data_IF_520517749461
#
_entry.id   IF_520517749461
#
_cell.length_a   1.000
_cell.length_b   1.000
_cell.length_c   1.000
_cell.angle_alpha   90.00
_cell.angle_beta   90.00
_cell.angle_gamma   90.00
#
_symmetry.space_group_name_H-M   'P 1'
#
loop_
_entity.id
_entity.type
_entity.pdbx_description
1 polymer ?
#
# COMPACT_ATOMS: atom_id res chain seq x y z
N UNK A 1 -50.80 -45.06 3.97
CA UNK A 1 -49.02 -45.40 3.40
C UNK A 1 -48.79 -44.79 2.12
N UNK A 2 -47.68 -43.97 2.47
CA UNK A 2 -46.39 -43.41 1.22
C UNK A 2 -46.57 -42.22 0.80
N UNK A 3 -46.60 -40.95 0.92
CA UNK A 3 -45.06 -40.57 1.15
C UNK A 3 -44.36 -39.83 -0.03
N UNK A 4 -44.06 -39.28 -0.80
CA UNK A 4 -43.58 -37.87 -0.95
C UNK A 4 -42.68 -37.32 -1.57
N UNK A 5 -41.91 -36.06 -1.57
CA UNK A 5 -41.35 -35.31 -1.97
C UNK A 5 -41.45 -35.10 -3.00
N UNK A 6 -41.65 -33.44 -4.05
CA UNK A 6 -40.47 -32.73 -4.13
C UNK A 6 -40.39 -31.17 -4.47
N UNK A 7 -39.88 -30.58 -4.91
CA UNK A 7 -38.11 -29.97 -4.14
C UNK A 7 -38.75 -28.77 -3.07
N UNK A 8 -37.05 -28.77 -2.57
CA UNK A 8 -37.09 -27.25 -1.87
C UNK A 8 -36.09 -26.95 -3.36
N UNK A 9 -36.49 -25.76 -4.13
CA UNK A 9 -35.51 -24.98 -4.92
C UNK A 9 -34.82 -24.02 -3.89
N UNK A 10 -33.59 -25.15 -3.91
CA UNK A 10 -32.19 -24.11 -3.24
C UNK A 10 -31.47 -23.34 -4.33
N UNK A 11 -32.34 -21.85 -3.69
CA UNK A 11 -31.91 -20.65 -4.02
C UNK A 11 -29.96 -20.28 -3.88
N UNK A 12 -29.49 -20.92 -4.73
CA UNK A 12 -28.04 -20.49 -4.48
C UNK A 12 -27.51 -19.18 -4.10
N UNK A 13 -27.13 -18.64 -3.18
CA UNK A 13 -26.63 -17.08 -3.06
C UNK A 13 -25.29 -17.85 -3.59
N UNK A 14 -24.78 -17.40 -4.91
CA UNK A 14 -23.34 -17.29 -4.83
C UNK A 14 -22.79 -15.94 -4.04
N UNK A 15 -21.68 -15.97 -3.24
CA UNK A 15 -21.35 -15.28 -2.56
C UNK A 15 -19.58 -15.18 -3.57
N UNK A 16 -20.50 -14.05 -4.11
CA UNK A 16 -19.46 -13.32 -5.02
C UNK A 16 -18.13 -13.37 -3.59
N UNK A 17 -17.14 -14.28 -3.66
CA UNK A 17 -15.81 -13.46 -2.65
C UNK A 17 -15.16 -12.42 -3.47
N UNK A 18 -15.68 -11.21 -3.18
CA UNK A 18 -14.82 -9.44 -3.78
C UNK A 18 -13.54 -10.20 -2.90
N UNK A 19 -12.61 -10.40 -3.95
CA UNK A 19 -11.42 -10.36 -3.51
C UNK A 19 -10.71 -9.07 -2.83
N UNK A 20 -10.84 -9.06 -1.59
CA UNK A 20 -9.92 -7.67 -0.87
C UNK A 20 -8.72 -7.31 -2.21
N UNK A 21 -8.57 -6.36 -2.91
CA UNK A 21 -7.55 -6.15 -3.75
C UNK A 21 -6.39 -5.87 -2.31
N UNK A 22 -5.67 -6.97 -2.38
CA UNK A 22 -4.24 -6.59 -1.32
C UNK A 22 -3.83 -4.83 -1.67
N UNK A 23 -4.14 -3.93 -1.02
CA UNK A 23 -3.18 -3.22 -0.78
C UNK A 23 -1.62 -3.62 -0.54
N UNK A 24 -0.63 -3.05 -1.49
CA UNK A 24 0.89 -3.18 -1.22
C UNK A 24 0.99 -2.52 -0.58
N UNK A 25 2.25 -2.95 0.44
CA UNK A 25 2.63 -2.44 1.54
C UNK A 25 4.20 -1.50 1.32
N UNK A 26 4.06 -0.61 1.47
CA UNK A 26 5.45 0.37 1.11
C UNK A 26 5.56 1.46 2.21
N UNK A 27 7.08 1.85 2.49
CA UNK A 27 7.39 2.51 3.13
C UNK A 27 7.55 3.74 2.54
N UNK A 28 7.65 5.25 3.17
CA UNK A 28 7.52 6.71 2.69
C UNK A 28 8.03 7.46 4.06
N UNK A 29 9.45 8.04 3.70
CA UNK A 29 9.71 8.76 4.47
C UNK A 29 9.41 8.05 6.46
N UNK A 30 9.57 6.83 6.66
CA UNK A 30 9.75 6.18 7.89
C UNK A 30 8.22 6.10 8.23
N UNK A 31 7.49 6.01 7.22
CA UNK A 31 5.55 5.87 7.07
C UNK A 31 5.34 4.29 6.76
N UNK A 32 4.64 3.70 7.14
CA UNK A 32 3.83 2.85 6.24
C UNK A 32 3.07 3.01 5.37
N UNK A 33 2.70 2.44 4.36
CA UNK A 33 1.66 2.91 3.30
C UNK A 33 1.22 1.83 2.53
N UNK A 34 -0.31 2.54 2.13
CA UNK A 34 -1.14 1.52 1.13
C UNK A 34 -0.99 1.77 -0.08
N UNK A 35 -0.53 0.96 -1.07
CA UNK A 35 -0.92 1.49 -2.75
C UNK A 35 -1.76 0.63 -2.95
N UNK A 36 -3.27 1.28 -3.67
CA UNK A 36 -3.95 0.46 -3.93
C UNK A 36 -4.39 0.85 -5.20
N UNK A 37 -3.98 -0.02 -6.11
CA UNK A 37 -3.41 0.17 -7.76
C UNK A 37 -4.73 -0.03 -8.30
N UNK A 38 -6.02 -0.46 -7.35
CA UNK A 38 -7.35 -0.08 -8.56
C UNK A 38 -8.21 1.33 -8.39
N UNK A 39 -7.86 1.75 -7.02
CA UNK A 39 -8.39 3.26 -6.81
C UNK A 39 -6.96 4.34 -7.13
N UNK A 40 -5.91 4.10 -7.71
CA UNK A 40 -4.82 4.66 -7.99
C UNK A 40 -4.47 5.56 -7.17
N UNK A 41 -4.44 5.22 -5.82
CA UNK A 41 -3.90 5.88 -4.68
C UNK A 41 -3.15 5.18 -3.68
N UNK A 42 -2.19 6.13 -3.24
CA UNK A 42 -1.24 6.09 -1.77
C UNK A 42 -1.75 6.64 -0.90
N UNK A 43 -2.63 5.94 0.75
CA UNK A 43 -2.62 6.25 1.78
C UNK A 43 -1.64 6.06 2.71
N UNK A 44 -1.36 6.66 3.64
CA UNK A 44 -0.90 6.03 5.06
C UNK A 44 -1.50 4.80 5.79
N UNK A 45 -0.81 4.07 5.95
CA UNK A 45 -1.24 2.78 6.96
C UNK A 45 -1.06 3.36 8.01
N UNK A 46 0.07 3.35 8.69
CA UNK A 46 0.75 4.02 9.58
C UNK A 46 1.44 5.36 9.64
N UNK A 47 1.61 6.25 10.59
CA UNK A 47 2.51 7.74 10.83
C UNK A 47 3.22 7.53 11.53
N UNK A 48 4.87 7.94 11.09
CA UNK A 48 5.82 7.94 12.05
C UNK A 48 5.39 8.55 12.97
N UNK A 49 6.67 8.40 14.10
CA UNK A 49 6.00 9.46 15.77
C UNK A 49 5.54 10.98 15.22
N UNK A 50 6.69 11.47 15.07
CA UNK A 50 7.01 13.22 14.49
C UNK A 50 5.59 13.57 13.86
N UNK A 51 4.94 12.82 12.95
CA UNK A 51 3.77 13.56 12.58
C UNK A 51 1.86 12.33 13.21
N UNK A 52 2.25 12.18 14.06
CA UNK A 52 1.42 11.73 14.88
C UNK A 52 0.84 12.87 15.45
N UNK A 53 -1.22 13.10 15.10
CA UNK A 53 -1.65 13.98 15.79
C UNK A 53 -2.10 15.05 15.01
N UNK A 54 -1.24 14.91 13.56
CA UNK A 54 -1.59 15.65 12.45
C UNK A 54 -1.88 15.16 11.41
N UNK A 55 -0.90 13.89 11.25
CA UNK A 55 -1.67 12.45 9.80
C UNK A 55 -2.12 11.34 11.11
N UNK A 56 -3.59 11.08 10.00
CA UNK A 56 -4.09 9.84 10.23
C UNK A 56 -4.13 8.83 9.83
N UNK A 57 -3.87 7.37 9.67
CA UNK A 57 -4.31 6.59 8.87
C UNK A 57 -4.85 6.60 7.77
N UNK A 58 -5.06 6.31 6.68
CA UNK A 58 -6.33 6.27 5.71
C UNK A 58 -6.06 7.91 4.65
N UNK A 59 -5.17 8.90 5.10
CA UNK A 59 -4.59 9.87 4.49
C UNK A 59 -4.10 9.76 3.31
N UNK A 60 -5.12 10.24 2.24
CA UNK A 60 -4.26 10.12 0.69
C UNK A 60 -2.78 11.02 0.84
N UNK A 61 -1.89 10.30 0.69
CA UNK A 61 -0.35 10.96 -0.15
C UNK A 61 -0.81 11.48 -1.32
N UNK A 62 -1.38 10.44 -2.25
CA UNK A 62 -0.71 10.21 -3.60
C UNK A 62 -2.54 9.85 -4.26
N UNK A 63 -3.13 10.66 -5.62
CA UNK A 63 -4.30 9.91 -6.41
C UNK A 63 -3.86 10.14 -7.78
N UNK A 64 -4.04 9.09 -8.44
CA UNK A 64 -3.75 9.13 -9.73
C UNK A 64 -3.88 7.66 -10.57
N UNK A 65 -2.98 7.69 -12.15
CA UNK A 65 -2.97 6.54 -12.36
C UNK A 65 -1.46 5.98 -12.21
N UNK A 66 -1.73 4.17 -11.16
CA UNK A 66 -0.30 3.19 -10.62
C UNK A 66 -0.69 2.13 -11.99
N UNK A 67 0.54 2.16 -12.31
CA UNK A 67 0.62 0.60 -13.21
C UNK A 67 1.46 0.00 -12.39
N UNK A 68 0.97 -1.23 -11.61
CA UNK A 68 1.67 -2.05 -10.96
C UNK A 68 3.32 -2.93 -11.65
N UNK A 69 4.20 -1.94 -10.98
CA UNK A 69 5.83 -2.20 -11.54
C UNK A 69 6.11 -1.40 -12.56
N UNK A 70 5.36 -0.09 -12.98
CA UNK A 70 5.09 0.54 -14.27
C UNK A 70 4.98 1.94 -13.87
N UNK A 71 4.59 2.45 -14.62
CA UNK A 71 4.50 4.42 -14.95
C UNK A 71 3.60 4.35 -13.57
N UNK A 72 3.58 5.63 -13.43
CA UNK A 72 2.81 6.47 -12.01
C UNK A 72 2.79 8.27 -12.37
N UNK A 73 1.38 8.53 -12.45
CA UNK A 73 1.12 9.57 -12.75
C UNK A 73 0.08 10.44 -11.87
N UNK A 74 0.02 11.61 -11.53
CA UNK A 74 -0.80 11.80 -10.68
C UNK A 74 -0.80 13.20 -10.09
N UNK A 75 -1.64 13.36 -8.72
CA UNK A 75 -1.64 14.50 -8.04
C UNK A 75 -0.88 13.57 -6.69
N UNK A 76 0.23 14.60 -6.07
CA UNK A 76 0.83 14.31 -4.90
C UNK A 76 0.53 15.42 -3.68
N UNK A 77 0.42 14.73 -2.45
CA UNK A 77 -0.02 15.85 -1.46
C UNK A 77 0.86 16.43 0.03
N UNK A 78 1.34 17.55 -0.30
CA UNK A 78 2.17 18.14 1.23
C UNK A 78 1.41 18.42 2.01
N UNK A 79 1.65 17.77 3.47
CA UNK A 79 1.02 18.25 4.41
C UNK A 79 1.74 19.47 5.28
N UNK A 80 1.11 20.30 5.56
CA UNK A 80 1.76 21.18 7.26
C UNK A 80 0.23 20.87 8.19
N UNK A 81 1.18 20.83 9.58
CA UNK A 81 -0.32 21.58 10.66
C UNK A 81 -0.74 22.63 10.32
N UNK A 82 -1.89 22.52 10.84
CA UNK A 82 -3.35 23.55 10.72
C UNK A 82 -3.43 24.31 9.41
N UNK A 83 -2.85 23.27 8.27
CA UNK A 83 -3.21 23.65 6.68
C UNK A 83 -4.01 22.56 6.07
N UNK A 84 -4.96 22.83 4.89
CA UNK A 84 -5.31 21.91 4.02
C UNK A 84 -4.07 21.62 3.25
N UNK A 85 -4.34 20.09 2.57
CA UNK A 85 -3.26 19.82 1.68
C UNK A 85 -2.47 20.20 0.68
N UNK A 86 -1.90 20.71 0.43
CA UNK A 86 -1.30 21.37 -0.99
C UNK A 86 -1.08 20.11 -2.11
N UNK A 87 -1.46 19.99 -3.34
CA UNK A 87 -1.75 19.43 -4.12
C UNK A 87 -0.57 19.81 -5.25
N UNK A 88 -0.01 18.93 -5.50
CA UNK A 88 1.02 19.22 -6.87
C UNK A 88 0.74 18.02 -7.85
N UNK A 89 1.43 18.18 -9.34
CA UNK A 89 1.45 17.17 -10.03
C UNK A 89 2.78 16.67 -9.77
N UNK A 90 2.31 15.03 -10.04
CA UNK A 90 3.81 14.30 -9.99
C UNK A 90 4.01 13.36 -11.17
N UNK A 91 5.05 12.75 -11.83
CA UNK A 91 5.14 12.06 -12.71
C UNK A 91 6.47 10.32 -12.07
N UNK A 92 6.18 9.51 -12.53
CA UNK A 92 7.41 8.82 -11.82
C UNK A 92 7.02 7.16 -12.44
N UNK A 93 8.18 6.53 -11.94
CA UNK A 93 7.65 4.88 -12.50
C UNK A 93 8.34 4.16 -10.72
N UNK A 94 7.95 2.83 -11.05
CA UNK A 94 8.68 1.50 -10.63
C UNK A 94 10.21 1.75 -10.59
N UNK A 95 11.09 1.44 -9.93
CA UNK A 95 12.78 1.54 -10.16
C UNK A 95 13.08 0.45 -9.39
N UNK A 96 13.84 -0.96 -10.23
CA UNK A 96 14.21 -1.71 -9.43
C UNK A 96 15.33 -1.87 -8.65
N UNK A 97 16.42 -0.81 -8.59
CA UNK A 97 17.19 -0.47 -7.59
C UNK A 97 17.33 -0.23 -6.55
N UNK A 98 16.07 0.70 -6.38
CA UNK A 98 15.56 1.11 -5.25
C UNK A 98 14.02 0.58 -5.06
N UNK A 99 14.13 -0.34 -4.94
CA UNK A 99 12.45 -1.69 -5.11
C UNK A 99 11.23 -0.60 -4.26
N UNK A 100 10.38 0.05 -5.47
CA UNK A 100 9.44 1.36 -5.07
C UNK A 100 9.33 2.18 -5.93
N UNK A 101 8.35 2.86 -5.95
CA UNK A 101 8.22 4.11 -6.74
C UNK A 101 8.69 5.08 -6.76
N UNK A 102 9.30 5.87 -7.55
CA UNK A 102 10.12 6.76 -8.05
C UNK A 102 9.20 7.97 -8.43
N UNK A 103 8.76 9.57 -7.54
CA UNK A 103 7.99 10.34 -8.50
C UNK A 103 8.75 11.32 -8.41
N UNK A 104 8.40 12.44 -9.32
CA UNK A 104 8.59 14.12 -9.31
C UNK A 104 7.80 14.99 -9.78
N UNK A 105 8.34 16.18 -9.06
CA UNK A 105 7.26 17.47 -9.47
C UNK A 105 7.87 18.36 -8.83
N UNK A 106 7.32 19.61 -9.56
CA UNK A 106 7.26 21.08 -8.40
C UNK A 106 6.54 21.16 -7.83
N UNK A 107 7.31 20.89 -6.32
CA UNK A 107 6.40 20.98 -5.16
C UNK A 107 5.97 22.43 -4.47
N UNK A 108 5.21 22.37 -3.61
CA UNK A 108 4.29 23.45 -3.72
C UNK A 108 5.51 24.17 -2.49
N UNK A 109 5.93 25.40 -2.34
CA UNK A 109 6.59 26.50 -1.74
C UNK A 109 5.82 26.78 -0.88
N UNK A 110 5.44 26.52 0.53
CA UNK A 110 4.67 27.55 1.59
C UNK A 110 5.45 28.82 2.41
N UNK A 111 4.72 29.96 2.23
CA UNK A 111 5.02 31.17 2.98
C UNK A 111 5.56 30.55 4.75
N UNK A 112 6.81 31.30 4.86
CA UNK A 112 7.30 30.58 6.25
C UNK A 112 6.10 30.68 7.23
N UNK A 113 5.46 30.05 8.09
CA UNK A 113 4.44 29.74 9.53
C UNK A 113 3.23 29.78 8.90
N UNK A 114 2.74 30.16 7.40
CA UNK A 114 1.28 30.50 6.80
C UNK A 114 1.40 29.17 5.74
N UNK A 115 -0.08 29.06 5.61
CA UNK A 115 -0.75 28.15 4.38
C UNK A 115 -0.28 28.12 3.35
N UNK A 116 -0.32 29.75 3.04
CA UNK A 116 -0.35 30.40 1.60
C UNK A 116 1.14 29.76 0.51
N UNK A 117 0.61 29.36 -0.24
CA UNK A 117 1.53 28.75 -1.09
C UNK A 117 2.13 30.26 -1.89
N UNK A 118 3.42 30.14 -2.07
CA UNK A 118 4.03 31.16 -2.81
C UNK A 118 4.93 31.08 -3.72
N UNK A 119 5.51 29.82 -4.41
CA UNK A 119 5.68 29.12 -5.42
C UNK A 119 5.80 27.84 -5.60
N UNK A 120 6.90 26.90 -6.78
CA UNK A 120 6.96 25.36 -6.78
C UNK A 120 8.55 25.53 -7.32
N UNK A 121 8.81 24.50 -6.75
CA UNK A 121 10.28 23.97 -7.17
C UNK A 121 10.60 22.94 -7.59
N UNK A 122 11.15 22.34 -8.31
CA UNK A 122 11.66 20.84 -8.88
C UNK A 122 13.00 20.48 -7.57
N UNK A 123 13.52 21.89 -7.01
CA UNK A 123 14.49 21.46 -5.62
C UNK A 123 13.89 20.49 -4.32
N UNK A 124 14.96 20.24 -3.79
CA UNK A 124 14.28 19.39 -2.12
C UNK A 124 13.42 17.96 -2.21
N UNK A 125 13.32 17.62 -1.21
CA UNK A 125 12.68 16.13 -0.62
C UNK A 125 11.36 15.78 -0.62
N UNK A 126 10.83 17.39 -0.88
CA UNK A 126 9.27 17.30 -1.34
C UNK A 126 9.12 17.74 -2.98
N UNK A 127 10.00 17.85 -3.91
CA UNK A 127 9.74 17.55 -5.51
C UNK A 127 9.97 16.00 -5.99
N UNK A 128 10.87 15.21 -4.91
CA UNK A 128 11.21 13.72 -5.19
C UNK A 128 10.81 13.16 -3.87
N UNK A 129 9.94 12.59 -4.48
CA UNK A 129 8.74 11.29 -3.24
C UNK A 129 9.42 9.48 -4.00
N UNK A 130 9.68 9.00 -2.73
CA UNK A 130 10.15 7.60 -2.85
C UNK A 130 9.46 7.22 -2.06
N UNK A 131 8.53 5.83 -2.73
CA UNK A 131 8.00 4.95 -2.02
C UNK A 131 9.13 3.51 -2.10
N UNK A 132 9.18 2.92 -1.14
CA UNK A 132 10.12 1.96 -1.06
C UNK A 132 9.27 0.55 -0.93
N UNK A 133 9.28 0.12 -1.72
CA UNK A 133 8.63 -1.56 -1.36
C UNK A 133 9.19 -2.43 -0.62
N UNK A 134 8.52 -2.58 0.30
CA UNK A 134 8.67 -3.80 1.21
C UNK A 134 8.02 -4.90 1.76
N UNK A 135 7.64 -5.65 0.32
CA UNK A 135 7.17 -6.93 -0.02
C UNK A 135 8.56 -7.33 0.25
N UNK A 136 8.77 -8.61 1.06
CA UNK A 136 9.49 -9.71 1.08
C UNK A 136 10.28 -10.34 -0.36
N UNK A 137 11.12 -9.60 -0.61
CA UNK A 137 11.94 -10.26 -1.87
C UNK A 137 11.89 -11.61 -1.39
N UNK A 138 10.82 -12.43 -2.57
CA UNK A 138 10.58 -13.58 -2.59
C UNK A 138 11.99 -14.34 -3.68
N UNK A 139 13.20 -13.84 -2.98
CA UNK A 139 14.49 -14.49 -3.46
C UNK A 139 15.53 -15.13 -1.73
N UNK A 140 14.63 -14.77 -1.22
CA UNK A 140 15.64 -15.47 0.43
C UNK A 140 14.54 -16.78 1.13
N UNK A 141 13.43 -17.58 0.12
CA UNK A 141 12.39 -18.27 0.68
C UNK A 141 12.87 -19.16 0.34
N UNK A 142 14.42 -19.94 1.08
CA UNK A 142 14.60 -21.46 0.99
C UNK A 142 13.54 -22.11 1.46
N UNK A 143 12.90 -23.02 0.21
CA UNK A 143 12.38 -24.28 0.57
C UNK A 143 12.73 -24.93 1.68
N UNK A 144 12.71 -24.38 3.58
CA UNK A 144 12.30 -25.21 4.38
C UNK A 144 11.37 -26.33 3.94
N UNK A 145 12.10 -27.71 3.36
CA UNK A 145 10.88 -28.73 3.95
C UNK A 145 10.62 -28.74 5.18
N UNK A 146 9.89 -28.54 5.56
CA UNK A 146 9.23 -29.23 7.01
C UNK A 146 8.94 -30.80 6.85
N UNK A 147 10.12 -31.49 6.58
CA UNK A 147 9.97 -32.82 7.05
C UNK A 147 9.58 -32.79 8.76
N UNK A 148 8.01 -33.08 8.85
CA UNK A 148 8.00 -34.02 10.10
C UNK A 148 7.59 -35.58 9.76
N UNK A 149 7.81 -36.31 10.27
CA UNK A 149 6.99 -37.43 11.05
C UNK A 149 7.86 -37.32 12.97
N UNK A 150 6.89 -37.13 13.06
CA UNK A 150 6.61 -37.89 14.69
C UNK A 150 5.50 -38.99 14.31
N UNK A 151 6.57 -40.40 14.44
CA UNK A 151 5.52 -41.67 14.44
C UNK A 151 6.78 -42.24 15.22
N UNK A 152 6.10 -42.72 16.78
CA UNK A 152 6.64 -43.07 17.70
C UNK A 152 6.51 -45.07 17.79
N UNK A 153 7.36 -45.76 17.45
CA UNK A 153 6.66 -47.45 17.30
C UNK A 153 7.85 -48.28 18.90
N UNK A 154 7.02 -48.68 19.64
CA UNK A 154 7.91 -49.32 20.08
C UNK A 154 8.28 -50.58 20.23
N UNK A 155 9.87 -50.88 20.44
CA UNK A 155 10.38 -52.39 20.01
C UNK A 155 9.62 -53.22 21.11
N UNK A 156 9.27 -54.34 20.82
CA UNK A 156 9.01 -56.17 21.53
C UNK A 156 10.52 -56.48 21.69
N UNK A 157 10.84 -56.27 23.30
CA UNK A 157 11.89 -57.01 23.49
C UNK A 157 12.28 -58.98 23.41
N UNK A 158 13.41 -58.87 23.03
CA UNK A 158 14.19 -60.33 23.58
C UNK A 158 15.27 -59.70 24.51
#
# INVERSE_FOLDING_TARGET
>A
MGNGKNAMAAMALCFFSVGAARAADFDHNGSRMDVDYERGAITYRSVKPSLRGFIKPGFVVFAGEIEKGGAVKGTAYIFRKNCEPAPYAVTGRYEASLPGYVLSGAAPIREKGACRVTGYSIEGGNARLEFVDLSPNESGSASGTATSPNSYSPAPGR
#
